data_IF_681403671536
#
_entry.id   IF_681403671536
#
_cell.length_a   1.000
_cell.length_b   1.000
_cell.length_c   1.000
_cell.angle_alpha   90.00
_cell.angle_beta   90.00
_cell.angle_gamma   90.00
#
_symmetry.space_group_name_H-M   'P 1'
#
loop_
_entity.id
_entity.type
_entity.pdbx_description
1 polymer ?
#
# COMPACT_ATOMS: atom_id res chain seq x y z
N UNK A 1 -41.66 46.50 53.24
CA UNK A 1 -40.32 46.77 52.58
C UNK A 1 -39.06 47.03 53.49
N UNK A 2 -38.25 46.16 53.50
CA UNK A 2 -37.06 46.94 53.91
C UNK A 2 -35.92 45.57 53.12
N UNK A 3 -35.21 46.19 51.67
CA UNK A 3 -34.28 45.02 51.29
C UNK A 3 -33.15 44.38 52.37
N UNK A 4 -32.76 43.17 51.75
CA UNK A 4 -31.71 42.95 52.39
C UNK A 4 -30.95 43.09 51.33
N UNK A 5 -29.96 44.20 51.08
CA UNK A 5 -28.88 43.81 50.26
C UNK A 5 -28.01 42.70 50.77
N UNK A 6 -27.64 41.88 49.65
CA UNK A 6 -26.51 40.80 49.34
C UNK A 6 -25.36 41.40 49.23
N UNK A 7 -24.75 42.00 50.14
CA UNK A 7 -23.38 42.34 49.79
C UNK A 7 -22.21 41.19 48.76
N UNK A 8 -22.09 40.62 48.05
CA UNK A 8 -21.64 40.28 47.36
C UNK A 8 -20.06 39.92 47.74
N UNK A 9 -19.47 39.21 48.70
CA UNK A 9 -17.92 39.05 49.45
C UNK A 9 -17.53 39.03 47.88
N UNK A 10 -16.29 39.46 47.00
CA UNK A 10 -15.35 39.07 46.11
C UNK A 10 -14.87 38.19 46.91
N UNK A 11 -14.58 36.86 46.69
CA UNK A 11 -13.77 35.93 46.80
C UNK A 11 -12.17 36.08 46.37
N UNK A 12 -11.58 37.56 47.22
CA UNK A 12 -10.49 37.52 46.98
C UNK A 12 -9.45 36.32 47.23
N UNK A 13 -8.99 35.65 46.55
CA UNK A 13 -8.06 34.25 47.06
C UNK A 13 -6.88 35.15 48.04
N UNK A 14 -6.87 35.00 48.89
CA UNK A 14 -5.53 35.06 49.57
C UNK A 14 -4.84 34.27 49.60
N UNK A 15 -3.56 34.77 48.88
CA UNK A 15 -2.79 33.84 48.08
C UNK A 15 -1.74 33.53 49.76
N UNK A 16 -1.67 34.21 50.74
CA UNK A 16 -0.98 34.44 51.64
C UNK A 16 -1.46 33.51 53.00
N UNK A 17 -2.63 33.07 52.70
CA UNK A 17 -3.32 32.20 53.64
C UNK A 17 -3.15 30.66 52.74
N UNK A 18 -2.56 30.66 51.55
CA UNK A 18 -2.83 29.20 51.28
C UNK A 18 -1.11 29.00 51.25
N UNK A 19 0.01 29.35 51.36
CA UNK A 19 0.69 29.74 51.68
C UNK A 19 1.29 29.54 52.48
N UNK A 20 0.85 29.59 54.30
CA UNK A 20 0.59 28.93 55.08
C UNK A 20 0.29 27.82 55.61
N UNK A 21 -0.71 27.05 54.57
CA UNK A 21 -1.15 25.93 54.88
C UNK A 21 -0.35 24.98 54.04
N UNK A 22 0.30 25.52 52.61
CA UNK A 22 1.46 24.69 52.48
C UNK A 22 3.01 24.15 53.26
N UNK A 23 3.24 25.47 54.08
CA UNK A 23 4.28 24.89 54.85
C UNK A 23 3.67 24.41 55.99
N UNK A 24 2.21 24.84 56.56
CA UNK A 24 2.42 23.67 57.61
C UNK A 24 2.28 21.82 57.11
N UNK A 25 2.15 21.51 56.16
CA UNK A 25 1.77 20.47 55.51
C UNK A 25 2.97 19.94 54.91
N UNK A 26 4.41 20.82 54.60
CA UNK A 26 5.13 20.24 53.72
C UNK A 26 5.69 18.96 53.43
N UNK A 27 5.92 18.12 54.63
CA UNK A 27 6.34 17.17 54.96
C UNK A 27 4.93 16.13 54.07
N UNK A 28 3.78 16.33 53.99
CA UNK A 28 2.71 15.60 54.21
C UNK A 28 2.75 15.69 52.39
N UNK A 29 2.77 17.22 51.61
CA UNK A 29 3.53 17.28 50.58
C UNK A 29 4.44 16.41 49.98
N UNK A 30 5.67 16.76 50.48
CA UNK A 30 6.79 15.91 49.93
C UNK A 30 6.66 14.51 49.95
N UNK A 31 5.84 14.07 51.11
CA UNK A 31 5.53 12.61 50.88
C UNK A 31 4.45 12.40 50.06
N UNK A 32 3.60 12.18 49.44
CA UNK A 32 2.83 12.48 48.10
C UNK A 32 3.63 12.40 47.08
N UNK A 33 3.94 13.66 46.97
CA UNK A 33 5.30 13.61 45.79
C UNK A 33 6.24 12.47 45.63
N UNK A 34 6.69 12.23 46.60
CA UNK A 34 7.98 11.13 46.43
C UNK A 34 6.84 9.84 46.45
N UNK A 35 5.81 9.71 46.78
CA UNK A 35 5.07 8.33 45.94
C UNK A 35 5.00 8.73 44.69
N UNK A 36 4.67 9.44 44.17
CA UNK A 36 4.34 10.06 42.96
C UNK A 36 5.74 9.93 41.93
N UNK A 37 6.73 10.15 42.24
CA UNK A 37 7.96 9.50 41.83
C UNK A 37 8.09 8.63 41.55
N UNK A 38 8.02 7.80 42.68
CA UNK A 38 8.86 6.12 42.59
C UNK A 38 7.59 5.41 42.05
N UNK A 39 6.45 6.15 41.79
CA UNK A 39 5.22 4.89 41.06
C UNK A 39 5.86 5.70 39.34
N UNK A 40 5.83 6.69 39.42
CA UNK A 40 6.29 7.18 37.48
C UNK A 40 7.72 6.46 36.99
N UNK A 41 8.69 6.16 38.55
CA UNK A 41 10.21 5.58 38.08
C UNK A 41 9.94 4.24 38.17
N UNK A 42 9.12 3.92 38.15
CA UNK A 42 8.45 1.92 38.50
C UNK A 42 8.32 1.76 37.28
N UNK A 43 7.21 2.63 36.45
CA UNK A 43 6.22 2.77 35.44
C UNK A 43 7.16 3.22 34.47
N UNK A 44 8.06 3.87 34.19
CA UNK A 44 8.78 4.12 32.86
C UNK A 44 9.77 3.10 33.02
N UNK A 45 10.53 2.42 33.72
CA UNK A 45 11.39 1.27 33.82
C UNK A 45 10.79 0.05 33.15
N UNK A 46 9.38 0.33 33.55
CA UNK A 46 8.65 -1.59 32.18
C UNK A 46 8.35 -0.63 30.70
N UNK A 47 8.32 0.32 30.95
CA UNK A 47 8.41 1.05 29.48
C UNK A 47 9.07 0.52 28.25
N UNK A 48 8.63 -0.15 27.38
CA UNK A 48 9.13 -0.02 26.46
C UNK A 48 9.63 1.40 25.45
N UNK A 49 10.89 1.58 25.16
CA UNK A 49 11.40 2.57 24.27
C UNK A 49 11.06 2.03 22.75
N UNK A 50 10.42 3.27 22.11
CA UNK A 50 9.57 3.19 20.93
C UNK A 50 10.72 4.23 19.93
N UNK A 51 11.18 3.25 19.16
CA UNK A 51 11.89 4.28 17.73
C UNK A 51 11.31 4.74 16.82
N UNK A 52 11.09 5.49 16.01
CA UNK A 52 10.66 5.95 14.62
C UNK A 52 11.95 5.35 13.53
N UNK A 53 11.65 4.67 12.14
CA UNK A 53 12.66 4.99 11.15
C UNK A 53 11.85 5.57 10.22
N UNK A 54 12.25 6.33 9.64
CA UNK A 54 11.53 6.51 8.01
C UNK A 54 12.17 6.97 6.72
N UNK A 55 11.35 6.82 5.71
CA UNK A 55 12.01 6.81 4.43
C UNK A 55 11.39 8.30 3.77
N UNK A 56 11.87 8.85 2.37
CA UNK A 56 11.14 9.35 1.81
C UNK A 56 11.55 9.28 0.03
N UNK A 57 10.47 9.12 -0.17
CA UNK A 57 10.24 8.47 -1.60
C UNK A 57 9.65 9.37 -2.40
N UNK A 58 10.17 10.31 -3.63
CA UNK A 58 9.62 10.96 -4.61
C UNK A 58 9.17 10.24 -5.83
N UNK A 59 7.87 10.64 -6.41
CA UNK A 59 6.83 9.68 -6.58
C UNK A 59 7.22 10.66 -7.83
N UNK A 60 7.69 10.29 -9.55
CA UNK A 60 7.97 10.60 -10.22
C UNK A 60 6.72 10.76 -11.26
N UNK A 61 5.69 11.42 -11.99
CA UNK A 61 5.08 11.42 -12.95
C UNK A 61 5.72 11.83 -13.68
N UNK A 62 5.38 11.10 -15.46
CA UNK A 62 5.50 11.76 -16.76
C UNK A 62 4.85 13.36 -16.61
N UNK A 63 5.48 14.14 -16.56
CA UNK A 63 4.86 15.35 -17.01
C UNK A 63 4.22 15.11 -18.24
N UNK A 64 3.20 15.03 -18.57
CA UNK A 64 2.36 15.32 -19.89
C UNK A 64 2.87 17.16 -19.90
N UNK A 65 3.32 16.67 -21.36
CA UNK A 65 3.99 17.84 -22.10
C UNK A 65 2.93 18.81 -22.32
N UNK A 66 2.80 19.84 -21.14
CA UNK A 66 1.79 20.71 -21.17
C UNK A 66 2.58 22.17 -21.14
N UNK A 67 2.01 22.80 -22.37
CA UNK A 67 2.63 24.17 -22.38
C UNK A 67 2.10 25.15 -21.33
N UNK A 68 2.77 25.85 -20.72
CA UNK A 68 2.94 26.45 -18.81
C UNK A 68 2.22 27.27 -18.76
N UNK A 69 1.14 28.06 -20.02
CA UNK A 69 0.66 28.85 -20.45
C UNK A 69 -1.13 28.80 -19.70
N UNK A 70 -1.64 27.63 -19.85
CA UNK A 70 -2.80 27.67 -19.34
C UNK A 70 -3.02 27.07 -18.29
N UNK A 71 -3.50 28.31 -17.01
CA UNK A 71 -3.68 28.34 -15.88
C UNK A 71 -4.99 27.04 -15.65
N UNK A 72 -5.65 26.55 -16.49
CA UNK A 72 -6.71 25.46 -16.37
C UNK A 72 -6.16 24.23 -16.42
N UNK A 73 -4.93 24.29 -16.93
CA UNK A 73 -4.18 22.81 -16.92
C UNK A 73 -3.07 22.59 -15.72
N UNK A 74 -2.51 23.92 -14.82
CA UNK A 74 -1.96 23.73 -13.69
C UNK A 74 -2.87 23.23 -12.63
N UNK A 75 -4.39 23.99 -12.59
CA UNK A 75 -5.06 23.80 -11.71
C UNK A 75 -5.27 22.18 -11.85
N UNK A 76 -6.02 21.39 -12.90
CA UNK A 76 -6.25 20.53 -13.44
C UNK A 76 -5.27 19.51 -13.81
N UNK A 77 -4.19 19.68 -13.27
CA UNK A 77 -2.66 19.00 -13.86
C UNK A 77 -2.07 18.59 -12.31
N UNK A 78 -2.50 19.72 -11.07
CA UNK A 78 -2.33 19.06 -9.72
C UNK A 78 -3.48 18.38 -9.09
N UNK A 79 -4.41 18.17 -9.71
CA UNK A 79 -5.35 17.25 -9.38
C UNK A 79 -4.72 15.61 -9.50
N UNK A 80 -4.47 15.88 -10.90
CA UNK A 80 -4.34 14.36 -11.46
C UNK A 80 -2.31 14.36 -10.72
N UNK A 81 -1.71 15.02 -10.09
CA UNK A 81 -0.30 14.60 -9.01
C UNK A 81 -0.97 14.59 -7.98
N UNK A 82 -1.96 14.61 -7.39
CA UNK A 82 -2.80 14.35 -6.07
C UNK A 82 -3.20 13.12 -6.19
N UNK A 83 -4.06 12.49 -7.12
CA UNK A 83 -4.68 11.29 -7.11
C UNK A 83 -3.68 10.17 -7.40
N UNK A 84 -2.47 10.52 -7.98
CA UNK A 84 -1.31 9.27 -8.37
C UNK A 84 -0.76 9.14 -7.04
N UNK A 85 -0.13 10.38 -6.44
CA UNK A 85 0.46 10.28 -4.79
C UNK A 85 -0.44 9.33 -3.85
N UNK A 86 -1.51 9.82 -3.64
CA UNK A 86 -3.04 9.06 -2.92
C UNK A 86 -3.02 7.36 -3.16
N UNK A 87 -2.74 7.32 -4.75
CA UNK A 87 -2.87 5.85 -5.27
C UNK A 87 -1.20 4.89 -4.39
N UNK A 88 -0.30 6.00 -4.66
CA UNK A 88 1.03 4.84 -4.73
C UNK A 88 0.85 4.97 -3.05
N UNK A 89 0.68 6.12 -2.15
CA UNK A 89 0.56 5.84 -0.60
C UNK A 89 -0.55 4.88 -0.18
N UNK A 90 -1.78 4.27 -0.39
CA UNK A 90 -2.53 3.59 -0.70
C UNK A 90 -1.66 2.17 -1.40
N UNK A 91 -1.26 2.02 -2.10
CA UNK A 91 -0.57 0.55 -2.25
C UNK A 91 0.43 0.21 -1.64
N UNK A 92 1.28 0.83 -1.16
CA UNK A 92 2.28 1.23 0.46
C UNK A 92 1.85 0.64 1.41
N UNK A 93 0.59 0.46 1.79
CA UNK A 93 -0.26 0.06 3.14
C UNK A 93 -0.92 -1.37 2.42
N UNK A 94 -1.06 -1.57 1.12
CA UNK A 94 -1.61 -3.04 1.18
C UNK A 94 -0.93 -4.35 1.82
N UNK A 95 -1.59 -5.29 2.00
CA UNK A 95 -0.97 -5.98 2.65
C UNK A 95 0.22 -7.17 1.55
N UNK A 96 0.10 -7.29 -0.26
CA UNK A 96 0.83 -7.66 -1.05
C UNK A 96 2.29 -7.24 -0.93
N UNK A 97 2.27 -5.59 -0.98
CA UNK A 97 3.61 -5.19 -0.91
C UNK A 97 4.73 -5.42 0.58
N UNK A 98 3.83 -5.34 1.72
CA UNK A 98 4.42 -5.34 2.79
C UNK A 98 4.63 -7.21 2.83
N UNK A 99 4.43 -7.91 2.22
CA UNK A 99 4.21 -9.54 2.45
C UNK A 99 5.72 -9.36 2.11
N UNK A 100 6.11 -9.24 0.90
CA UNK A 100 7.29 -9.51 0.00
C UNK A 100 8.19 -8.62 1.06
N UNK A 101 8.14 -7.48 1.77
CA UNK A 101 8.70 -6.60 2.55
C UNK A 101 9.02 -7.70 3.84
N UNK A 102 8.33 -8.34 4.88
CA UNK A 102 8.26 -8.75 5.30
C UNK A 102 9.13 -10.31 5.34
N UNK A 103 8.63 -10.99 3.96
CA UNK A 103 9.57 -11.98 3.63
C UNK A 103 10.95 -11.56 4.07
N UNK A 104 11.59 -10.45 3.75
CA UNK A 104 12.64 -10.22 3.34
C UNK A 104 13.48 -9.60 4.74
N UNK A 105 12.67 -9.69 6.01
CA UNK A 105 13.13 -8.92 7.35
C UNK A 105 12.98 -10.59 8.41
N UNK A 106 12.52 -11.37 8.41
CA UNK A 106 12.50 -12.88 8.85
C UNK A 106 11.37 -12.38 9.90
N UNK A 107 10.04 -11.91 9.64
CA UNK A 107 8.91 -11.68 10.24
C UNK A 107 8.68 -12.47 11.66
N UNK A 108 8.72 -13.81 11.19
CA UNK A 108 7.78 -15.37 12.15
C UNK A 108 8.32 -15.04 13.25
N UNK A 109 9.62 -15.06 13.55
CA UNK A 109 10.22 -15.00 14.71
C UNK A 109 10.58 -13.91 15.66
N UNK A 110 10.43 -14.09 17.16
CA UNK A 110 10.82 -12.48 17.43
C UNK A 110 11.50 -13.27 19.38
N UNK A 111 12.59 -13.05 19.27
CA UNK A 111 13.70 -13.22 20.82
C UNK A 111 13.30 -12.49 21.47
N UNK A 112 13.23 -13.07 22.81
CA UNK A 112 13.41 -12.23 24.22
C UNK A 112 14.17 -13.15 24.99
N UNK A 113 14.87 -12.00 25.98
CA UNK A 113 16.26 -12.10 26.42
C UNK A 113 15.32 -11.55 28.10
N UNK A 114 15.95 -12.37 29.57
CA UNK A 114 15.42 -12.16 30.79
C UNK A 114 16.50 -10.98 31.24
N UNK A 115 16.74 -10.00 31.24
CA UNK A 115 16.90 -9.02 31.60
C UNK A 115 16.94 -8.62 32.94
N UNK A 116 17.17 -8.89 34.20
CA UNK A 116 17.19 -8.28 35.34
C UNK A 116 15.53 -7.69 35.65
N UNK A 117 14.68 -9.05 35.34
CA UNK A 117 13.16 -8.97 35.66
C UNK A 117 12.39 -8.12 34.51
N UNK A 118 13.55 -7.74 33.66
CA UNK A 118 12.69 -6.97 32.16
C UNK A 118 12.86 -8.23 30.86
N UNK A 119 11.72 -8.33 30.54
CA UNK A 119 11.97 -9.19 29.02
C UNK A 119 11.94 -8.06 28.39
N UNK A 120 13.44 -8.50 27.94
CA UNK A 120 13.68 -7.16 26.79
C UNK A 120 14.13 -7.93 25.28
N UNK A 121 13.43 -7.90 24.34
CA UNK A 121 13.32 -8.23 22.76
C UNK A 121 14.65 -7.70 22.16
N UNK A 122 15.28 -8.86 21.24
CA UNK A 122 16.56 -9.26 20.52
C UNK A 122 16.21 -9.20 19.46
N UNK A 123 16.74 -8.48 18.21
CA UNK A 123 17.29 -8.69 16.69
C UNK A 123 18.01 -9.32 16.18
N UNK A 124 19.05 -8.49 16.65
CA UNK A 124 20.74 -8.90 16.42
C UNK A 124 21.29 -9.83 17.36
N UNK A 125 22.44 -10.40 16.61
CA UNK A 125 23.43 -11.28 17.68
C UNK A 125 22.21 -12.07 18.61
N UNK A 126 21.42 -12.72 17.65
CA UNK A 126 20.94 -13.86 18.57
C UNK A 126 21.55 -15.29 18.55
N UNK A 127 21.69 -15.96 19.84
CA UNK A 127 22.56 -17.26 19.48
C UNK A 127 21.86 -18.46 19.36
N UNK A 128 20.38 -18.22 18.82
CA UNK A 128 19.60 -19.47 18.39
C UNK A 128 19.01 -18.85 17.08
N UNK A 129 18.53 -19.89 15.99
CA UNK A 129 18.21 -19.60 14.54
C UNK A 129 16.70 -20.63 14.12
N UNK A 130 15.87 -19.84 14.39
CA UNK A 130 14.45 -20.80 14.32
C UNK A 130 14.00 -20.43 12.77
N UNK A 131 14.19 -21.72 11.64
CA UNK A 131 14.32 -21.97 10.83
C UNK A 131 12.74 -22.96 10.28
N UNK A 132 12.64 -22.91 8.79
CA UNK A 132 11.65 -23.84 8.24
C UNK A 132 10.08 -23.99 9.19
N UNK A 133 10.08 -22.89 9.32
CA UNK A 133 8.39 -22.53 10.28
C UNK A 133 7.38 -22.80 9.27
N UNK A 134 6.71 -24.27 9.72
CA UNK A 134 5.31 -24.89 8.88
C UNK A 134 4.11 -24.53 10.32
N UNK A 135 3.63 -23.82 9.87
CA UNK A 135 2.00 -24.31 10.72
C UNK A 135 1.08 -25.08 10.23
N UNK A 136 0.78 -26.13 11.12
CA UNK A 136 -0.63 -27.22 10.16
C UNK A 136 -1.66 -26.54 11.06
N UNK A 137 -2.01 -26.00 12.02
CA UNK A 137 -3.01 -25.59 12.67
C UNK A 137 -3.68 -24.15 12.11
N UNK A 138 -4.65 -24.18 11.76
CA UNK A 138 -5.24 -22.47 11.29
C UNK A 138 -5.53 -21.42 12.49
N UNK A 139 -5.76 -22.39 13.36
CA UNK A 139 -6.26 -21.47 14.53
C UNK A 139 -5.59 -21.00 15.33
N UNK A 140 -3.86 -21.36 15.39
CA UNK A 140 -3.03 -20.85 16.61
C UNK A 140 -2.14 -19.19 15.81
N UNK A 141 -2.58 -18.12 16.30
CA UNK A 141 -2.16 -16.71 15.65
C UNK A 141 -0.43 -16.92 16.47
N UNK A 142 -0.36 -17.50 17.46
CA UNK A 142 1.00 -17.24 17.83
C UNK A 142 1.39 -18.75 18.83
N UNK A 143 2.71 -18.68 18.89
CA UNK A 143 3.16 -19.71 20.17
C UNK A 143 4.05 -19.21 21.19
N UNK A 144 4.56 -18.92 22.50
CA UNK A 144 5.31 -18.24 22.79
C UNK A 144 6.03 -19.42 23.05
N UNK A 145 7.45 -19.94 23.32
CA UNK A 145 8.61 -20.66 23.66
C UNK A 145 9.68 -19.99 24.79
N UNK A 146 9.83 -21.12 25.20
CA UNK A 146 10.89 -21.21 25.67
C UNK A 146 12.35 -22.01 25.86
N UNK A 147 13.47 -21.85 25.59
CA UNK A 147 14.61 -22.74 25.27
C UNK A 147 15.66 -22.67 26.66
N UNK A 148 15.69 -23.56 27.43
CA UNK A 148 16.77 -23.30 28.07
C UNK A 148 17.94 -24.63 27.69
N UNK A 149 19.11 -23.66 27.60
CA UNK A 149 20.65 -24.80 26.78
C UNK A 149 20.94 -25.36 28.29
N UNK A 150 20.74 -26.64 27.54
CA UNK A 150 21.85 -28.11 28.16
C UNK A 150 22.95 -28.70 27.33
N UNK A 151 23.82 -29.44 28.80
CA UNK A 151 25.11 -29.92 27.84
C UNK A 151 24.91 -30.55 26.81
N UNK A 152 23.96 -31.44 25.83
CA UNK A 152 23.89 -31.48 24.75
C UNK A 152 22.71 -31.39 24.00
N UNK A 153 22.16 -30.40 24.17
CA UNK A 153 20.63 -29.65 23.85
C UNK A 153 19.85 -29.06 24.55
N UNK A 154 18.89 -29.08 24.41
CA UNK A 154 17.70 -28.25 25.21
C UNK A 154 17.05 -28.41 25.91
N UNK A 155 16.35 -27.86 26.23
CA UNK A 155 14.67 -27.79 26.91
C UNK A 155 13.79 -26.83 26.53
N UNK A 156 12.55 -27.16 25.76
CA UNK A 156 11.58 -26.29 25.55
C UNK A 156 10.15 -26.67 26.47
N UNK A 157 10.29 -25.15 26.76
CA UNK A 157 8.50 -25.21 27.69
C UNK A 157 7.79 -24.16 26.79
N UNK A 158 6.41 -24.57 26.33
CA UNK A 158 5.40 -23.86 25.51
C UNK A 158 4.35 -23.42 26.56
N UNK A 159 4.07 -21.56 26.56
CA UNK A 159 2.74 -21.15 26.20
C UNK A 159 2.11 -20.46 25.30
N UNK A 160 0.87 -21.18 24.86
CA UNK A 160 -0.17 -20.97 24.09
C UNK A 160 -1.09 -20.04 24.85
N UNK A 161 -0.82 -18.47 24.33
CA UNK A 161 -1.78 -17.50 24.16
C UNK A 161 -3.21 -17.81 24.05
N UNK A 162 -3.71 -19.03 23.88
CA UNK A 162 -5.19 -19.15 23.37
C UNK A 162 -5.88 -19.62 25.23
N UNK A 163 -4.41 -20.61 25.45
CA UNK A 163 -5.66 -21.15 26.74
C UNK A 163 -4.80 -20.87 27.86
N UNK A 164 -3.43 -19.73 28.05
CA UNK A 164 -3.13 -19.59 29.08
C UNK A 164 -3.45 -18.17 30.21
N UNK A 165 -4.61 -18.15 30.83
CA UNK A 165 -4.54 -17.37 32.12
C UNK A 165 -3.52 -17.75 33.57
N UNK A 166 -2.98 -18.91 33.53
CA UNK A 166 -2.24 -19.31 34.19
C UNK A 166 -0.78 -19.86 33.80
N UNK A 167 0.18 -19.21 32.98
CA UNK A 167 1.63 -19.60 32.66
C UNK A 167 1.87 -20.53 31.80
N UNK A 168 3.26 -20.95 30.75
CA UNK A 168 3.52 -22.45 30.21
C UNK A 168 3.51 -23.18 30.97
N UNK A 169 2.20 -23.89 30.06
CA UNK A 169 1.74 -25.27 30.15
C UNK A 169 2.62 -26.29 29.59
N UNK A 170 3.17 -27.26 30.04
CA UNK A 170 3.81 -28.82 29.17
C UNK A 170 5.45 -28.32 28.89
N UNK A 171 6.18 -28.88 30.10
CA UNK A 171 7.48 -28.80 29.84
C UNK A 171 7.76 -30.38 28.63
N UNK A 172 8.35 -30.02 28.00
CA UNK A 172 9.04 -31.12 27.17
C UNK A 172 10.54 -31.58 28.24
N UNK A 173 9.56 -32.96 28.91
CA UNK A 173 10.99 -33.83 29.93
C UNK A 173 12.57 -33.70 29.12
N UNK A 174 12.02 -34.21 27.75
CA UNK A 174 13.12 -35.09 26.95
C UNK A 174 14.18 -33.22 26.41
N UNK A 175 15.34 -34.10 26.32
CA UNK A 175 16.59 -33.07 25.59
C UNK A 175 16.62 -33.13 24.04
N UNK A 176 16.16 -32.32 23.97
CA UNK A 176 16.00 -31.78 22.16
C UNK A 176 16.95 -31.56 22.27
N UNK A 177 17.87 -32.30 20.44
CA UNK A 177 18.74 -31.71 19.57
C UNK A 177 18.77 -30.67 18.66
N UNK A 178 19.58 -29.75 18.92
CA UNK A 178 19.62 -29.21 17.38
C UNK A 178 19.66 -29.77 15.96
N UNK A 179 18.75 -28.66 14.84
CA UNK A 179 18.97 -29.22 13.68
C UNK A 179 17.79 -30.37 13.60
N UNK A 180 16.89 -30.39 14.22
CA UNK A 180 15.95 -31.48 14.12
C UNK A 180 15.39 -30.78 13.91
N UNK A 181 13.71 -31.36 13.41
CA UNK A 181 12.45 -30.91 13.07
C UNK A 181 11.77 -31.38 14.10
N UNK A 182 11.29 -30.23 15.05
CA UNK A 182 10.32 -30.33 16.08
C UNK A 182 8.98 -29.75 15.75
N UNK A 183 8.52 -30.53 16.51
CA UNK A 183 6.77 -30.17 16.33
C UNK A 183 5.92 -29.96 17.03
N UNK A 184 5.74 -29.18 17.47
CA UNK A 184 5.04 -28.32 18.77
C UNK A 184 3.79 -27.50 18.73
N UNK A 185 3.13 -27.89 19.53
CA UNK A 185 1.32 -27.23 19.05
C UNK A 185 0.56 -27.26 17.80
N UNK A 186 1.15 -28.22 16.72
CA UNK A 186 0.99 -27.59 15.25
C UNK A 186 2.04 -26.72 14.59
N UNK A 187 3.24 -26.23 15.18
CA UNK A 187 4.06 -25.92 14.33
C UNK A 187 5.25 -26.63 14.46
N UNK A 188 5.63 -26.83 13.28
CA UNK A 188 7.15 -27.43 12.36
C UNK A 188 8.24 -26.58 12.52
N UNK A 189 9.18 -26.26 13.34
CA UNK A 189 10.24 -25.91 12.85
C UNK A 189 11.26 -26.44 13.54
N UNK A 190 12.86 -25.92 12.91
CA UNK A 190 14.29 -26.53 13.11
C UNK A 190 14.76 -25.59 13.84
N UNK A 191 15.67 -25.30 15.12
CA UNK A 191 16.31 -24.63 16.12
C UNK A 191 17.95 -24.97 16.12
N UNK A 192 18.26 -23.84 15.07
CA UNK A 192 19.70 -24.37 14.75
C UNK A 192 20.49 -23.22 16.02
N UNK A 193 21.55 -23.70 16.29
CA UNK A 193 22.76 -22.65 17.13
C UNK A 193 23.71 -22.39 16.44
N UNK A 194 23.53 -21.00 16.75
CA UNK A 194 24.52 -19.75 16.28
C UNK A 194 25.77 -19.98 16.86
N UNK A 195 25.84 -19.19 18.30
CA UNK A 195 26.72 -18.90 19.46
C UNK A 195 26.42 -19.66 20.56
N UNK A 196 27.26 -20.49 21.45
CA UNK A 196 27.17 -20.71 23.02
C UNK A 196 26.43 -20.01 23.58
N UNK A 197 25.59 -20.42 24.78
CA UNK A 197 24.63 -19.24 25.54
C UNK A 197 24.50 -19.77 26.66
N UNK A 198 24.47 -19.37 28.09
CA UNK A 198 23.94 -20.30 29.00
C UNK A 198 22.81 -19.45 29.98
N UNK A 199 21.88 -18.65 29.17
CA UNK A 199 20.48 -18.12 29.92
C UNK A 199 19.54 -18.74 29.01
N UNK A 200 18.43 -18.62 29.41
CA UNK A 200 17.17 -18.86 28.62
C UNK A 200 16.58 -18.14 27.21
N UNK A 201 16.35 -18.98 26.63
CA UNK A 201 15.86 -17.47 25.61
C UNK A 201 14.05 -17.72 25.37
N UNK A 202 13.40 -16.38 25.38
CA UNK A 202 11.91 -16.64 24.90
C UNK A 202 12.29 -16.12 23.32
N UNK A 203 11.16 -17.17 22.34
CA UNK A 203 10.93 -16.92 21.06
C UNK A 203 9.37 -17.02 20.65
N UNK A 204 8.86 -16.26 20.19
CA UNK A 204 7.58 -16.03 19.59
C UNK A 204 7.45 -16.26 18.55
N UNK A 205 6.66 -17.53 17.76
CA UNK A 205 6.38 -17.75 16.42
C UNK A 205 5.02 -16.99 16.16
N UNK A 206 5.50 -16.51 15.08
CA UNK A 206 3.68 -15.92 14.57
C UNK A 206 3.55 -16.93 13.06
N UNK A 207 2.19 -17.69 12.95
CA UNK A 207 1.35 -18.34 12.36
C UNK A 207 1.17 -18.48 11.04
N UNK A 208 0.94 -16.94 10.88
CA UNK A 208 0.51 -16.57 9.33
C UNK A 208 1.02 -14.95 9.15
N UNK A 209 1.14 -14.57 8.02
CA UNK A 209 1.49 -13.33 7.73
C UNK A 209 0.32 -11.66 7.90
N UNK A 210 -0.81 -12.63 7.74
CA UNK A 210 -1.94 -12.01 8.02
C UNK A 210 -2.23 -11.50 9.07
N UNK A 211 -2.41 -12.29 10.85
CA UNK A 211 -2.15 -11.83 11.85
C UNK A 211 -1.17 -10.98 12.23
N UNK A 212 -0.09 -11.39 11.51
CA UNK A 212 1.32 -10.48 12.16
C UNK A 212 1.50 -9.21 11.63
N UNK A 213 0.75 -8.92 10.60
CA UNK A 213 0.43 -7.26 9.80
C UNK A 213 -0.73 -6.53 10.19
N UNK A 214 -1.43 -7.47 10.70
CA UNK A 214 -3.18 -6.79 11.31
C UNK A 214 -2.53 -6.26 12.77
N UNK A 215 -2.13 -7.34 13.40
CA UNK A 215 -1.05 -7.03 14.76
C UNK A 215 -0.50 -6.04 15.19
N UNK A 216 0.84 -6.14 13.99
CA UNK A 216 1.91 -5.58 14.72
C UNK A 216 2.29 -4.71 13.46
N UNK A 217 2.56 -4.47 12.29
CA UNK A 217 2.58 -3.40 11.28
C UNK A 217 1.57 -2.73 10.86
N UNK A 218 0.48 -2.70 10.36
CA UNK A 218 -0.42 -1.89 10.14
C UNK A 218 -0.51 -0.59 11.15
N UNK A 219 -0.70 -1.16 12.64
CA UNK A 219 -1.02 -0.01 13.81
C UNK A 219 -0.35 0.59 13.82
N UNK A 220 1.29 0.56 13.59
CA UNK A 220 2.85 1.26 14.01
C UNK A 220 3.61 1.99 12.52
N UNK A 221 2.74 1.48 11.22
CA UNK A 221 2.90 2.07 10.06
C UNK A 221 2.28 2.82 9.33
N UNK A 222 3.20 4.01 9.32
CA UNK A 222 2.13 5.55 8.47
C UNK A 222 2.84 5.80 7.58
N UNK A 223 2.05 5.47 6.35
CA UNK A 223 2.10 6.41 4.75
C UNK A 223 1.68 7.78 5.00
N UNK A 224 2.44 8.72 4.52
CA UNK A 224 2.15 10.31 4.76
C UNK A 224 2.69 11.16 3.84
N UNK A 225 2.28 11.79 3.18
CA UNK A 225 2.26 13.36 2.18
C UNK A 225 3.45 14.33 3.02
N UNK A 226 4.53 14.47 2.85
CA UNK A 226 5.54 15.39 3.75
C UNK A 226 4.26 16.97 3.33
N UNK A 227 4.20 17.13 2.54
CA UNK A 227 3.57 18.41 2.07
C UNK A 227 2.25 17.96 1.06
N UNK A 228 0.93 18.58 0.61
CA UNK A 228 -0.15 18.44 -0.09
C UNK A 228 0.41 18.65 -1.29
N UNK A 229 1.09 19.23 -2.11
CA UNK A 229 1.95 19.98 -3.04
C UNK A 229 3.07 19.51 -3.35
N UNK A 230 3.81 18.16 -2.54
CA UNK A 230 5.01 17.90 -2.80
C UNK A 230 4.49 16.07 -3.05
N UNK A 231 4.82 15.77 -4.42
CA UNK A 231 5.03 14.25 -4.56
C UNK A 231 6.25 13.33 -4.02
N UNK A 232 6.16 13.89 -3.03
CA UNK A 232 6.90 13.19 -1.59
C UNK A 232 6.06 12.62 -1.01
N UNK A 233 6.58 10.89 -0.83
CA UNK A 233 6.02 10.33 0.36
C UNK A 233 6.58 10.08 1.39
N UNK A 234 5.93 10.34 2.69
CA UNK A 234 6.94 10.20 4.03
C UNK A 234 6.47 8.40 4.57
N UNK A 235 7.56 7.54 4.34
CA UNK A 235 6.82 6.39 4.74
C UNK A 235 8.10 5.90 6.35
N UNK A 236 7.34 6.05 7.42
CA UNK A 236 6.98 5.66 8.54
C UNK A 236 6.78 4.79 9.58
N UNK A 237 8.41 4.08 10.06
CA UNK A 237 7.88 2.84 10.97
C UNK A 237 8.17 3.00 12.72
N UNK A 238 7.50 2.45 13.45
CA UNK A 238 7.35 2.41 14.74
C UNK A 238 7.55 1.04 15.17
N UNK A 239 8.64 1.14 16.00
CA UNK A 239 9.24 -0.18 16.61
C UNK A 239 9.94 0.02 18.02
N UNK A 240 10.21 -1.25 18.52
CA UNK A 240 10.85 -0.90 19.81
C UNK A 240 12.21 -1.52 19.65
N UNK A 241 12.90 -1.70 18.45
CA UNK A 241 14.06 -1.78 17.92
C UNK A 241 13.99 -1.20 16.86
N UNK A 242 15.35 -0.23 16.99
CA UNK A 242 16.03 0.62 15.77
C UNK A 242 16.24 -0.16 14.57
N UNK A 243 17.23 -1.54 14.82
CA UNK A 243 17.76 -1.71 13.36
C UNK A 243 16.26 -2.74 12.79
N UNK A 244 15.77 -3.36 13.10
CA UNK A 244 14.22 -3.58 12.26
C UNK A 244 13.34 -3.22 11.94
N UNK A 245 12.75 -1.34 12.82
CA UNK A 245 12.79 -0.66 12.42
C UNK A 245 13.32 -0.15 10.51
N UNK A 246 14.65 -0.10 10.74
CA UNK A 246 15.43 0.42 9.71
C UNK A 246 15.38 -0.71 8.53
N UNK A 247 15.34 -1.84 8.85
CA UNK A 247 15.92 -2.76 7.98
C UNK A 247 14.00 -3.01 7.16
N UNK A 248 12.93 -2.85 8.17
CA UNK A 248 11.47 -2.96 7.25
C UNK A 248 11.66 -1.99 6.74
N UNK A 249 11.65 -0.47 7.00
CA UNK A 249 11.34 0.68 5.99
C UNK A 249 12.16 0.33 4.71
N UNK A 250 13.25 -0.04 4.72
CA UNK A 250 14.06 -0.67 3.36
C UNK A 250 13.48 -1.23 3.03
N UNK A 251 13.16 -2.66 3.41
CA UNK A 251 12.62 -3.94 2.52
C UNK A 251 11.47 -3.00 2.06
N UNK A 252 10.45 -2.03 2.43
CA UNK A 252 9.02 -1.68 1.97
C UNK A 252 9.47 -1.12 0.78
N UNK A 253 10.44 0.09 1.14
CA UNK A 253 10.64 0.80 0.21
C UNK A 253 11.05 0.10 -1.07
N UNK A 254 12.05 -1.00 -0.96
CA UNK A 254 12.68 -1.90 -2.31
C UNK A 254 11.36 -2.80 -2.79
N UNK A 255 10.67 -3.15 -1.92
CA UNK A 255 9.68 -3.81 -2.53
C UNK A 255 8.79 -3.34 -3.35
N UNK A 256 8.35 -1.98 -2.77
CA UNK A 256 7.57 -1.19 -3.63
C UNK A 256 8.15 -0.69 -4.83
N UNK A 257 9.39 -0.39 -4.58
CA UNK A 257 10.00 0.22 -6.01
C UNK A 257 10.20 -0.93 -6.97
N UNK A 258 9.84 -2.24 -7.05
CA UNK A 258 10.34 -3.66 -7.36
C UNK A 258 9.16 -3.64 -8.23
N UNK A 259 8.05 -3.29 -7.39
CA UNK A 259 6.48 -3.67 -8.14
C UNK A 259 6.35 -2.59 -8.84
N UNK A 260 6.46 -1.17 -8.65
CA UNK A 260 5.97 -0.46 -9.60
C UNK A 260 6.94 -0.27 -10.84
N UNK A 261 7.98 -0.59 -10.74
CA UNK A 261 9.07 -0.94 -12.02
C UNK A 261 8.48 -2.01 -12.91
N UNK A 262 7.66 -3.19 -11.83
CA UNK A 262 7.10 -4.36 -12.81
C UNK A 262 5.59 -4.10 -13.49
N UNK A 263 5.11 -2.98 -12.92
CA UNK A 263 3.95 -2.51 -12.98
C UNK A 263 3.87 -2.15 -14.30
N UNK A 264 4.95 -0.80 -14.50
CA UNK A 264 5.09 0.19 -15.50
C UNK A 264 5.67 -0.78 -16.59
N UNK A 265 6.39 -1.78 -16.63
CA UNK A 265 7.31 -2.82 -17.59
C UNK A 265 5.76 -3.60 -18.43
N UNK A 266 5.02 -4.15 -17.09
CA UNK A 266 3.97 -4.97 -17.98
C UNK A 266 2.90 -3.96 -19.02
N UNK A 267 2.58 -2.89 -18.38
CA UNK A 267 1.34 -1.63 -18.99
C UNK A 267 2.31 -1.14 -20.49
N UNK A 268 3.89 -0.98 -20.45
CA UNK A 268 4.72 -0.57 -21.81
C UNK A 268 4.77 -2.19 -22.68
N UNK A 269 4.71 -3.29 -22.30
CA UNK A 269 4.87 -4.65 -22.90
C UNK A 269 3.43 -4.56 -23.85
N UNK A 270 2.14 -4.35 -22.74
CA UNK A 270 0.87 -4.35 -23.28
C UNK A 270 0.60 -3.24 -24.77
N UNK A 271 1.37 -1.94 -24.26
CA UNK A 271 1.50 -1.17 -25.69
C UNK A 271 2.34 -1.76 -26.83
N UNK A 272 3.39 -1.98 -26.69
CA UNK A 272 3.68 -2.73 -28.08
C UNK A 272 3.19 -3.57 -28.24
N UNK A 273 3.12 -4.85 -27.53
CA UNK A 273 1.82 -6.15 -28.17
C UNK A 273 0.49 -5.39 -29.04
N UNK A 274 0.23 -3.91 -28.36
CA UNK A 274 -1.14 -3.30 -29.33
C UNK A 274 -0.60 -3.16 -30.59
N UNK A 275 0.43 -2.38 -30.87
CA UNK A 275 0.85 -1.88 -31.61
C UNK A 275 1.22 -2.57 -32.84
N UNK A 276 1.97 -3.76 -32.15
CA UNK A 276 2.69 -4.57 -33.29
C UNK A 276 1.13 -5.39 -33.84
N UNK A 277 0.29 -5.53 -33.45
CA UNK A 277 -1.16 -6.04 -33.44
C UNK A 277 -1.29 -5.37 -34.35
N UNK A 278 -1.67 -3.85 -34.60
CA UNK A 278 -2.23 -2.73 -35.46
C UNK A 278 -1.63 -2.89 -36.70
N UNK A 279 -0.22 -2.64 -36.48
CA UNK A 279 0.82 -2.80 -37.47
C UNK A 279 0.51 -4.39 -38.67
N UNK A 280 0.41 -5.22 -37.98
CA UNK A 280 0.20 -6.30 -38.73
C UNK A 280 -1.15 -6.47 -39.54
N UNK A 281 -1.95 -5.59 -38.68
CA UNK A 281 -3.23 -5.86 -39.33
C UNK A 281 -3.33 -4.79 -40.52
N UNK A 282 -2.68 -3.37 -40.49
CA UNK A 282 -2.41 -2.52 -41.42
C UNK A 282 -1.63 -2.74 -42.68
N UNK A 283 -0.97 -3.53 -42.26
CA UNK A 283 -0.10 -4.24 -43.60
C UNK A 283 -0.87 -5.27 -44.36
N UNK A 284 -1.63 -6.19 -43.74
CA UNK A 284 -2.60 -7.01 -44.26
C UNK A 284 -3.58 -6.77 -44.91
N UNK A 285 -4.25 -5.56 -44.45
CA UNK A 285 -5.31 -4.38 -45.12
C UNK A 285 -4.07 -3.91 -46.42
N UNK A 286 -3.61 -3.28 -46.15
CA UNK A 286 -2.53 -3.05 -47.42
C UNK A 286 -2.54 -3.63 -48.34
N UNK A 287 -1.84 -4.86 -48.17
CA UNK A 287 -1.82 -5.79 -49.61
C UNK A 287 -2.96 -6.43 -49.64
N UNK A 288 -3.83 -6.46 -48.81
CA UNK A 288 -5.35 -7.08 -49.77
C UNK A 288 -5.73 -5.59 -50.92
N UNK A 289 -5.31 -4.64 -50.48
CA UNK A 289 -5.80 -3.27 -51.30
C UNK A 289 -4.43 -3.00 -52.66
N UNK A 290 -3.55 -3.26 -52.85
CA UNK A 290 -2.75 -3.78 -53.46
C UNK A 290 -3.10 -5.06 -54.82
N UNK A 291 -3.63 -6.06 -53.96
CA UNK A 291 -3.96 -7.07 -54.88
C UNK A 291 -5.35 -6.71 -55.20
N UNK A 292 -6.29 -6.18 -54.82
CA UNK A 292 -6.84 -5.49 -55.55
C UNK A 292 -6.69 -4.63 -56.53
N UNK A 293 -6.02 -3.29 -56.38
CA UNK A 293 -5.66 -2.40 -57.44
C UNK A 293 -4.85 -3.27 -58.85
N UNK A 294 -3.94 -4.53 -58.33
CA UNK A 294 -3.15 -5.04 -59.57
C UNK A 294 -4.34 -5.95 -60.37
N UNK A 295 -5.31 -6.43 -59.82
CA UNK A 295 -6.48 -7.08 -60.44
C UNK A 295 -7.06 -6.10 -61.15
N UNK A 296 -7.61 -4.64 -60.74
CA UNK A 296 -8.21 -3.87 -61.63
C UNK A 296 -7.16 -3.34 -62.51
N UNK A 297 -5.89 -2.90 -62.52
CA UNK A 297 -5.19 -2.84 -64.18
C UNK A 297 -4.95 -3.64 -64.65
N UNK A 298 -5.18 -4.78 -64.64
CA UNK A 298 -5.16 -5.88 -65.20
C UNK A 298 -6.43 -6.05 -65.86
N UNK A 299 -7.84 -6.00 -65.23
CA UNK A 299 -8.90 -6.19 -65.71
C UNK A 299 -8.76 -5.03 -67.28
N UNK A 300 -8.34 -4.15 -67.09
CA UNK A 300 -8.65 -2.55 -67.93
C UNK A 300 -7.22 -2.47 -68.98
N UNK A 301 -6.32 -3.77 -68.97
CA UNK A 301 -5.62 -3.20 -70.19
C UNK A 301 -4.29 -1.89 -69.61
N UNK A 302 -4.13 -1.44 -68.08
CA UNK A 302 -3.30 -0.27 -67.93
C UNK A 302 -2.28 -0.57 -67.72
N UNK A 303 -1.26 -0.71 -69.08
CA UNK A 303 0.48 -1.62 -68.74
C UNK A 303 1.07 -0.28 -68.97
N UNK A 304 0.65 0.69 -69.39
CA UNK A 304 1.67 2.29 -69.44
C UNK A 304 0.53 3.58 -68.37
N UNK A 305 0.77 3.87 -67.22
CA UNK A 305 -0.59 4.48 -66.79
C UNK A 305 0.09 5.61 -67.28
N UNK A 306 -0.39 6.55 -68.35
CA UNK A 306 -0.14 8.10 -68.52
C UNK A 306 0.52 8.81 -67.41
N UNK A 307 1.15 10.36 -67.41
CA UNK A 307 1.08 10.26 -65.93
C UNK A 307 0.11 11.11 -65.39
N UNK A 308 -1.27 11.48 -65.94
CA UNK A 308 -2.26 11.36 -65.27
C UNK A 308 -2.83 10.22 -64.41
N UNK A 309 -2.72 9.19 -65.13
CA UNK A 309 -3.25 7.67 -64.08
C UNK A 309 -2.17 7.26 -62.86
N UNK A 310 -0.30 7.68 -63.21
CA UNK A 310 0.07 7.78 -61.78
C UNK A 310 -0.41 8.81 -61.13
N UNK A 311 -0.83 9.92 -61.02
CA UNK A 311 -1.16 11.28 -60.49
C UNK A 311 -2.72 10.58 -59.73
N UNK A 312 -3.31 9.55 -60.48
CA UNK A 312 -5.12 9.30 -60.21
C UNK A 312 -4.66 8.19 -59.08
N UNK A 313 -3.59 7.57 -59.23
CA UNK A 313 -3.32 6.46 -58.56
C UNK A 313 -2.61 6.96 -57.08
N UNK A 314 -1.85 7.68 -57.27
CA UNK A 314 -1.38 8.27 -55.92
C UNK A 314 -2.45 9.14 -54.86
N UNK A 315 -3.54 9.96 -55.58
CA UNK A 315 -4.64 10.35 -54.91
C UNK A 315 -5.66 9.15 -54.44
N UNK A 316 -5.63 8.06 -55.18
CA UNK A 316 -6.53 7.04 -54.83
C UNK A 316 -5.65 6.68 -53.19
N UNK A 317 -4.53 6.33 -53.31
CA UNK A 317 -3.65 5.88 -52.40
C UNK A 317 -3.95 6.74 -51.07
N UNK A 318 -3.55 7.78 -50.96
CA UNK A 318 -4.11 8.74 -50.59
C UNK A 318 -5.31 8.77 -49.63
N UNK A 319 -6.11 8.39 -50.55
CA UNK A 319 -8.04 8.47 -50.33
C UNK A 319 -8.22 7.18 -49.26
N UNK A 320 -7.33 5.96 -49.69
CA UNK A 320 -7.47 4.52 -49.28
C UNK A 320 -6.98 4.84 -47.83
N UNK A 321 -5.81 5.43 -47.60
CA UNK A 321 -5.22 5.86 -46.58
C UNK A 321 -6.01 6.60 -44.93
N UNK A 322 -6.32 7.60 -46.15
CA UNK A 322 -7.38 8.43 -45.37
C UNK A 322 -8.70 7.70 -44.78
N UNK A 323 -9.61 6.43 -45.71
CA UNK A 323 -10.40 5.97 -45.56
C UNK A 323 -10.36 4.97 -44.12
N UNK A 324 -9.07 4.35 -44.27
CA UNK A 324 -8.41 3.44 -43.16
C UNK A 324 -8.34 4.37 -41.48
N UNK A 325 -8.20 5.30 -41.90
CA UNK A 325 -7.38 5.88 -40.71
C UNK A 325 -9.16 6.56 -40.08
N UNK A 326 -10.03 6.60 -41.07
CA UNK A 326 -11.58 7.16 -40.80
C UNK A 326 -12.03 6.05 -40.30
N UNK A 327 -11.70 4.74 -40.88
CA UNK A 327 -12.47 3.24 -40.54
C UNK A 327 -11.74 3.36 -39.42
N UNK A 328 -10.77 3.63 -38.67
CA UNK A 328 -10.28 2.80 -37.53
C UNK A 328 -10.60 3.82 -36.38
N UNK A 329 -10.89 5.15 -36.31
CA UNK A 329 -11.59 6.39 -35.77
C UNK A 329 -12.88 5.84 -35.56
N UNK A 330 -13.75 5.76 -36.53
CA UNK A 330 -14.88 4.74 -36.56
C UNK A 330 -14.84 3.73 -35.13
N UNK A 331 -13.92 2.61 -35.60
CA UNK A 331 -13.83 1.54 -34.50
C UNK A 331 -13.72 1.82 -33.10
N UNK A 332 -12.71 2.71 -33.03
CA UNK A 332 -12.37 3.12 -31.74
C UNK A 332 -13.72 4.10 -31.08
N UNK A 333 -14.43 4.88 -31.40
CA UNK A 333 -15.81 5.14 -31.53
C UNK A 333 -16.78 4.22 -31.06
N UNK A 334 -16.86 3.13 -31.77
CA UNK A 334 -17.41 2.38 -31.64
C UNK A 334 -17.61 1.48 -30.42
N UNK A 335 -16.30 1.49 -30.29
CA UNK A 335 -15.94 0.33 -28.68
C UNK A 335 -16.41 1.34 -27.52
N UNK A 336 -15.56 2.84 -27.93
CA UNK A 336 -16.03 3.31 -26.83
C UNK A 336 -17.77 3.90 -26.74
N UNK A 337 -18.63 3.86 -27.14
CA UNK A 337 -19.92 3.90 -27.62
C UNK A 337 -20.46 2.29 -26.67
N UNK A 338 -19.61 1.34 -26.74
CA UNK A 338 -20.13 -0.17 -26.30
C UNK A 338 -19.72 -0.28 -25.07
N UNK A 339 -18.43 0.60 -24.69
CA UNK A 339 -17.77 0.19 -23.15
C UNK A 339 -18.69 1.48 -22.16
N UNK A 340 -19.01 2.41 -22.90
CA UNK A 340 -20.04 3.19 -22.33
C UNK A 340 -21.08 2.47 -21.79
N UNK A 341 -21.93 2.00 -22.86
CA UNK A 341 -23.17 1.31 -22.91
C UNK A 341 -23.24 0.44 -21.66
N UNK A 342 -22.19 -0.85 -21.77
CA UNK A 342 -21.90 -1.73 -20.86
C UNK A 342 -21.75 -2.07 -19.77
N UNK A 343 -20.87 -0.53 -19.08
CA UNK A 343 -20.86 -0.05 -17.89
C UNK A 343 -19.78 -1.39 -17.49
N UNK A 344 -18.42 -1.08 -18.22
CA UNK A 344 -17.19 -2.08 -18.14
C UNK A 344 -15.82 -1.04 -17.95
N UNK A 345 -15.32 -1.55 -17.02
CA UNK A 345 -13.76 -0.72 -16.76
C UNK A 345 -13.40 0.01 -18.24
N UNK A 346 -13.42 0.93 -18.20
CA UNK A 346 -12.18 1.73 -19.51
C UNK A 346 -10.94 1.71 -19.64
N UNK A 347 -10.49 1.13 -18.43
CA UNK A 347 -9.16 1.26 -18.24
C UNK A 347 -8.68 0.27 -19.65
N UNK A 348 -9.06 -0.71 -19.76
CA UNK A 348 -8.53 -1.55 -21.01
C UNK A 348 -8.29 -1.00 -22.66
N UNK A 349 -9.17 0.14 -22.57
CA UNK A 349 -9.03 0.97 -23.68
C UNK A 349 -8.58 2.62 -23.82
N UNK A 350 -8.52 2.89 -22.64
CA UNK A 350 -8.01 4.79 -22.59
C UNK A 350 -6.80 4.90 -23.35
N UNK A 351 -5.50 4.14 -23.34
CA UNK A 351 -4.78 4.73 -23.82
C UNK A 351 -4.77 4.40 -24.94
N UNK A 352 -5.58 3.62 -25.87
CA UNK A 352 -6.06 3.76 -27.76
C UNK A 352 -7.42 5.13 -27.61
N UNK A 353 -7.77 5.58 -26.66
CA UNK A 353 -8.54 6.71 -27.06
C UNK A 353 -7.73 8.08 -26.84
N UNK A 354 -6.69 7.90 -26.33
CA UNK A 354 -5.90 9.25 -26.45
C UNK A 354 -5.29 9.77 -27.87
N UNK A 355 -5.41 8.99 -29.13
CA UNK A 355 -5.53 8.87 -30.33
C UNK A 355 -6.13 9.55 -30.93
N UNK A 356 -7.56 9.70 -30.55
CA UNK A 356 -8.89 10.46 -30.55
C UNK A 356 -8.08 11.75 -30.20
N UNK A 357 -7.86 12.63 -31.03
CA UNK A 357 -7.54 14.05 -31.13
C UNK A 357 -8.72 14.89 -30.71
N UNK A 358 -9.70 14.46 -30.25
CA UNK A 358 -11.14 15.31 -29.84
C UNK A 358 -11.08 15.52 -27.68
N UNK A 359 -10.46 16.33 -27.75
CA UNK A 359 -10.28 17.21 -26.46
C UNK A 359 -11.37 16.95 -25.75
N UNK A 360 -12.26 17.17 -25.77
CA UNK A 360 -13.59 17.60 -25.08
C UNK A 360 -14.03 15.95 -24.71
N UNK A 361 -14.17 15.08 -25.52
CA UNK A 361 -14.46 13.47 -24.86
C UNK A 361 -13.44 12.99 -24.36
N UNK A 362 -12.41 13.14 -24.35
CA UNK A 362 -11.12 12.94 -23.52
C UNK A 362 -11.06 12.81 -22.10
N UNK A 363 -11.47 14.61 -21.73
CA UNK A 363 -11.74 14.63 -20.58
C UNK A 363 -12.74 14.18 -20.16
N UNK A 364 -14.12 14.26 -20.84
CA UNK A 364 -15.25 13.45 -20.76
C UNK A 364 -14.66 12.24 -20.11
N UNK A 365 -14.19 11.00 -20.74
CA UNK A 365 -13.30 9.70 -20.33
C UNK A 365 -12.93 10.02 -19.38
N UNK A 366 -11.62 11.31 -18.93
CA UNK A 366 -10.99 11.43 -17.54
C UNK A 366 -12.00 11.05 -16.08
N UNK A 367 -12.89 12.35 -16.40
CA UNK A 367 -13.69 12.30 -14.92
C UNK A 367 -14.44 10.55 -15.19
N UNK A 368 -14.97 10.28 -15.98
CA UNK A 368 -15.57 8.92 -15.52
C UNK A 368 -14.87 7.75 -15.29
N UNK A 369 -13.36 7.70 -15.67
CA UNK A 369 -12.57 6.52 -14.68
C UNK A 369 -12.17 7.50 -13.41
N UNK A 370 -12.34 8.48 -12.73
CA UNK A 370 -11.90 9.21 -11.85
C UNK A 370 -13.14 8.72 -11.01
N UNK A 371 -14.55 9.22 -11.13
CA UNK A 371 -15.41 8.46 -10.53
C UNK A 371 -15.71 7.07 -10.83
N UNK A 372 -15.55 6.32 -11.29
CA UNK A 372 -15.67 4.68 -11.63
C UNK A 372 -14.47 4.01 -10.26
N UNK A 373 -13.33 4.94 -9.94
CA UNK A 373 -11.90 4.40 -9.48
C UNK A 373 -12.95 4.99 -7.99
N UNK A 374 -13.66 6.11 -7.86
CA UNK A 374 -14.14 7.00 -6.35
C UNK A 374 -15.30 5.50 -5.85
N UNK A 375 -16.11 5.24 -7.24
CA UNK A 375 -17.53 4.51 -6.55
C UNK A 375 -16.62 2.96 -6.34
N UNK A 376 -15.59 2.28 -6.84
CA UNK A 376 -15.06 0.89 -6.27
C UNK A 376 -14.26 1.21 -4.91
N UNK A 377 -13.44 2.45 -4.35
CA UNK A 377 -13.44 3.11 -3.02
C UNK A 377 -14.21 3.02 -2.10
N UNK A 378 -15.61 3.34 -2.53
CA UNK A 378 -16.73 3.76 -1.80
C UNK A 378 -17.46 2.58 -1.45
N UNK A 379 -17.31 1.51 -2.53
CA UNK A 379 -18.02 0.22 -2.14
C UNK A 379 -17.19 -0.89 -1.61
N UNK A 380 -15.86 -0.40 -0.79
CA UNK A 380 -15.37 -1.00 -0.19
C UNK A 380 -15.49 -0.96 1.30
N UNK A 381 -16.04 0.66 1.45
CA UNK A 381 -16.50 0.96 3.45
C UNK A 381 -17.72 1.40 3.35
N UNK A 382 -18.75 1.40 2.42
CA UNK A 382 -19.97 1.60 2.53
C UNK A 382 -21.03 0.49 1.59
N UNK A 383 -22.09 0.25 1.98
CA UNK A 383 -23.11 -0.53 1.13
C UNK A 383 -23.70 0.02 -0.24
N UNK A 384 -24.00 -0.37 -0.95
CA UNK A 384 -24.43 0.10 -1.82
C UNK A 384 -25.69 1.31 -2.03
N UNK A 385 -26.09 1.29 -1.07
CA UNK A 385 -27.43 2.20 -0.42
C UNK A 385 -26.95 3.25 0.11
N UNK A 386 -25.65 3.49 0.53
CA UNK A 386 -25.14 4.86 1.08
C UNK A 386 -25.48 5.95 0.13
N UNK A 387 -25.62 6.88 0.88
CA UNK A 387 -25.97 8.03 0.16
C UNK A 387 -25.02 8.66 -0.97
N UNK A 388 -23.44 8.73 -0.40
CA UNK A 388 -22.25 9.13 -1.18
C UNK A 388 -22.08 8.10 -2.66
N UNK A 389 -22.50 6.83 -2.62
CA UNK A 389 -22.56 5.75 -3.16
C UNK A 389 -23.91 6.10 -4.18
N UNK A 390 -24.70 6.64 -4.12
CA UNK A 390 -25.87 6.98 -5.09
C UNK A 390 -25.67 8.26 -5.53
N UNK A 391 -24.99 8.84 -5.15
CA UNK A 391 -24.79 10.29 -5.66
C UNK A 391 -23.55 10.49 -6.39
N UNK A 392 -22.50 9.26 -6.14
CA UNK A 392 -21.66 8.99 -7.48
C UNK A 392 -21.83 8.12 -8.81
N UNK A 393 -22.19 7.41 -8.49
CA UNK A 393 -23.56 6.52 -8.96
C UNK A 393 -23.95 7.46 -10.15
N UNK A 394 -25.26 8.24 -9.44
CA UNK A 394 -25.87 9.47 -10.30
C UNK A 394 -24.64 10.65 -11.48
N UNK A 395 -23.77 11.11 -10.85
CA UNK A 395 -22.46 11.37 -11.61
C UNK A 395 -21.93 10.78 -12.90
N UNK A 396 -21.62 9.45 -12.55
CA UNK A 396 -21.27 8.68 -13.26
C UNK A 396 -22.40 8.13 -14.29
N UNK A 397 -23.47 8.18 -14.64
CA UNK A 397 -24.52 8.08 -15.02
C UNK A 397 -24.60 9.13 -16.07
N UNK A 398 -24.63 10.58 -15.65
CA UNK A 398 -24.45 11.64 -16.15
C UNK A 398 -23.41 12.18 -16.98
N UNK A 399 -22.12 11.96 -16.87
CA UNK A 399 -21.12 11.58 -17.67
C UNK A 399 -21.16 11.08 -18.64
N UNK A 400 -21.46 9.89 -18.07
CA UNK A 400 -21.54 8.79 -19.55
C UNK A 400 -22.87 8.77 -20.56
N UNK A 401 -24.27 9.67 -20.14
CA UNK A 401 -24.74 9.97 -21.23
C UNK A 401 -23.99 11.36 -21.86
N UNK A 402 -23.09 12.04 -21.30
CA UNK A 402 -23.01 13.09 -22.20
C UNK A 402 -21.61 12.65 -23.22
N UNK A 403 -21.37 11.64 -22.93
CA UNK A 403 -20.03 10.99 -23.75
C UNK A 403 -20.88 10.42 -24.89
N UNK A 404 -21.66 9.96 -24.63
CA UNK A 404 -22.52 9.24 -25.69
C UNK A 404 -23.70 10.18 -27.00
N UNK A 405 -23.74 11.71 -26.00
CA UNK A 405 -23.99 13.10 -26.85
C UNK A 405 -23.00 13.61 -27.61
N UNK A 406 -21.96 13.76 -27.58
CA UNK A 406 -21.09 14.08 -28.27
C UNK A 406 -20.35 13.27 -29.37
#
# INVERSE_FOLDING_TARGET
>A
MNQDTQVVQEDEIDLGSLFKVLKRHKYGIAFITAIFVAMAWIYLYFQPSIYSAYTLLEVRGKKAGVNTNDFLAQELGGMGAMEKVDREMEILKTLDINKNALNAVDYQVRYYDDNNYKKVERYENIPIDVKDIKVESKELTSISLKLTPAKSGFYLSVSNTIKDRLGFLTVSSDLLAYDKLLEVDGFKFKVQKRKDFTTPIYFIVYSNYENFFDGMIAPNLSVSQLNKNASIIKIEYKDNLPPRAIKYVDALTQSFISESVKDKSSQNNKIIDFIDTQLISIKEKLKETETQLEAYQAQNNLVQPSVQAETLIKELSALDIKLSENEFEGKLIDSLSEFVENNKQIDAIAPSLMELNDKPTLELITQLQSEQLKEDSLNVEYTSNHPEVIKNRELTSTIRKKILQN
#
